data_IF_372291374844
#
_entry.id   IF_372291374844
#
_cell.length_a   1.000
_cell.length_b   1.000
_cell.length_c   1.000
_cell.angle_alpha   90.00
_cell.angle_beta   90.00
_cell.angle_gamma   90.00
#
_symmetry.space_group_name_H-M   'P 1'
#
loop_
_entity.id
_entity.type
_entity.pdbx_description
1 polymer ?
#
# COMPACT_ATOMS: atom_id res chain seq x y z
N UNK A 1 -7.23 -73.09 96.65
CA UNK A 1 -7.85 -72.77 94.95
C UNK A 1 -8.66 -71.97 94.41
N UNK A 2 -9.27 -71.10 95.26
CA UNK A 2 -10.90 -70.63 93.76
C UNK A 2 -10.06 -69.18 93.64
N UNK A 3 -9.92 -68.51 94.12
CA UNK A 3 -9.10 -67.07 94.10
C UNK A 3 -8.10 -67.03 92.62
N UNK A 4 -7.14 -67.52 92.54
CA UNK A 4 -6.05 -67.91 91.45
C UNK A 4 -6.94 -67.47 89.91
N UNK A 5 -7.97 -68.54 89.88
CA UNK A 5 -8.65 -68.74 88.77
C UNK A 5 -9.55 -67.38 88.55
N UNK A 6 -9.90 -67.01 89.52
CA UNK A 6 -10.61 -65.78 89.26
C UNK A 6 -10.35 -64.27 88.62
N UNK A 7 -8.97 -64.43 88.98
CA UNK A 7 -8.00 -63.51 89.19
C UNK A 7 -7.34 -63.13 87.73
N UNK A 8 -7.15 -65.09 87.13
CA UNK A 8 -6.77 -64.78 85.85
C UNK A 8 -7.31 -64.95 84.63
N UNK A 9 -8.80 -64.80 85.18
CA UNK A 9 -10.07 -64.74 83.90
C UNK A 9 -10.44 -63.34 84.06
N UNK A 10 -10.04 -62.38 85.09
CA UNK A 10 -10.43 -61.15 85.24
C UNK A 10 -9.27 -60.10 83.92
N UNK A 11 -8.23 -60.45 84.64
CA UNK A 11 -6.82 -59.88 84.19
C UNK A 11 -6.76 -60.21 82.62
N UNK A 12 -7.48 -61.50 82.30
CA UNK A 12 -7.38 -61.73 80.69
C UNK A 12 -8.11 -60.75 79.85
N UNK A 13 -9.55 -60.77 80.70
CA UNK A 13 -10.91 -60.07 80.36
C UNK A 13 -10.26 -58.84 79.96
N UNK A 14 -9.79 -57.84 81.08
CA UNK A 14 -9.25 -56.88 80.87
C UNK A 14 -8.07 -56.47 79.40
N UNK A 15 -7.20 -57.07 79.52
CA UNK A 15 -6.19 -57.40 78.35
C UNK A 15 -6.92 -57.42 76.67
N UNK A 16 -7.64 -58.44 76.88
CA UNK A 16 -8.65 -58.75 75.86
C UNK A 16 -9.56 -57.40 75.23
N UNK A 17 -9.99 -56.61 76.29
CA UNK A 17 -10.89 -55.54 76.02
C UNK A 17 -9.43 -53.85 75.52
N UNK A 18 -8.39 -54.00 76.31
CA UNK A 18 -7.62 -53.12 75.73
C UNK A 18 -6.97 -53.07 74.25
N UNK A 19 -6.80 -55.16 73.92
CA UNK A 19 -6.35 -55.28 72.71
C UNK A 19 -7.27 -55.05 71.31
N UNK A 20 -8.40 -55.10 71.79
CA UNK A 20 -9.92 -54.97 71.01
C UNK A 20 -10.06 -53.27 70.69
N UNK A 21 -9.85 -52.51 72.18
CA UNK A 21 -10.06 -51.00 71.79
C UNK A 21 -9.03 -50.70 71.04
N UNK A 22 -7.69 -50.89 71.08
CA UNK A 22 -6.73 -50.42 70.45
C UNK A 22 -6.48 -51.13 69.07
N UNK A 23 -6.97 -52.19 68.76
CA UNK A 23 -7.26 -52.81 67.21
C UNK A 23 -8.52 -51.73 66.72
N UNK A 24 -9.44 -51.33 67.70
CA UNK A 24 -10.52 -50.28 66.82
C UNK A 24 -10.08 -49.23 66.98
N UNK A 25 -8.85 -48.21 67.59
CA UNK A 25 -8.54 -47.03 67.21
C UNK A 25 -7.60 -47.16 66.05
N UNK A 26 -6.84 -48.35 65.84
CA UNK A 26 -5.56 -48.59 64.75
C UNK A 26 -6.24 -48.64 63.60
N UNK A 27 -7.50 -49.35 63.38
CA UNK A 27 -8.23 -49.75 62.67
C UNK A 27 -9.14 -48.64 61.65
N UNK A 28 -9.41 -46.97 62.55
CA UNK A 28 -9.57 -45.99 62.17
C UNK A 28 -8.38 -45.19 61.60
N UNK A 29 -7.25 -45.36 61.69
CA UNK A 29 -5.63 -44.92 61.06
C UNK A 29 -5.59 -45.88 59.90
N UNK A 30 -5.52 -47.28 59.94
CA UNK A 30 -5.30 -48.07 58.32
C UNK A 30 -6.69 -48.14 57.39
N UNK A 31 -7.62 -48.02 57.92
CA UNK A 31 -9.01 -48.90 57.30
C UNK A 31 -9.82 -47.79 57.18
N UNK A 32 -10.01 -46.13 57.32
CA UNK A 32 -10.44 -45.61 57.13
C UNK A 32 -10.24 -45.02 55.83
N UNK A 33 -10.50 -45.37 54.59
CA UNK A 33 -10.94 -45.45 53.26
C UNK A 33 -12.33 -44.98 53.09
N UNK A 34 -12.79 -43.85 53.91
CA UNK A 34 -13.93 -43.17 53.71
C UNK A 34 -13.95 -42.01 53.60
N UNK A 35 -14.23 -41.15 52.37
CA UNK A 35 -14.31 -40.39 52.16
C UNK A 35 -13.05 -39.40 52.01
N UNK A 36 -12.12 -39.90 51.44
CA UNK A 36 -11.35 -38.78 50.19
C UNK A 36 -12.00 -38.96 49.32
N UNK A 37 -13.47 -38.16 49.24
CA UNK A 37 -13.22 -37.36 47.77
C UNK A 37 -12.41 -36.90 48.33
N UNK A 38 -11.14 -36.90 47.67
CA UNK A 38 -10.31 -35.54 47.10
C UNK A 38 -11.44 -35.06 46.37
N UNK A 39 -12.40 -33.91 46.94
CA UNK A 39 -12.91 -32.95 46.31
C UNK A 39 -11.47 -32.18 46.11
N UNK A 40 -11.51 -32.61 44.45
CA UNK A 40 -10.18 -31.24 44.06
C UNK A 40 -11.01 -29.98 43.89
N UNK A 41 -11.39 -29.58 45.55
CA UNK A 41 -11.45 -28.30 45.43
C UNK A 41 -9.62 -28.10 45.64
N UNK A 42 -9.16 -27.97 44.65
CA UNK A 42 -8.43 -26.84 43.58
C UNK A 42 -9.83 -25.81 43.69
N UNK A 43 -10.05 -24.99 44.95
CA UNK A 43 -11.07 -24.39 44.45
C UNK A 43 -11.25 -23.84 43.20
N UNK A 44 -11.98 -24.40 42.81
CA UNK A 44 -12.57 -23.27 41.22
C UNK A 44 -12.76 -21.87 40.86
N UNK A 45 -11.13 -21.54 41.03
CA UNK A 45 -11.20 -19.75 41.09
C UNK A 45 -11.85 -19.73 39.99
N UNK A 46 -13.33 -19.34 39.37
CA UNK A 46 -13.78 -18.99 38.43
C UNK A 46 -13.86 -17.43 38.30
N UNK A 47 -13.60 -16.75 37.55
CA UNK A 47 -13.49 -15.20 37.30
C UNK A 47 -14.48 -15.06 35.54
N UNK A 48 -15.41 -14.09 36.23
CA UNK A 48 -16.72 -13.83 35.16
C UNK A 48 -15.33 -13.03 34.19
N UNK A 49 -15.72 -13.24 33.05
CA UNK A 49 -14.94 -12.69 31.79
C UNK A 49 -15.98 -11.59 31.07
N UNK A 50 -15.48 -10.29 31.58
CA UNK A 50 -16.30 -9.59 30.50
C UNK A 50 -15.94 -9.62 28.79
N UNK A 51 -17.03 -9.32 28.37
CA UNK A 51 -16.91 -8.95 26.57
C UNK A 51 -16.48 -7.52 26.02
N UNK A 52 -14.96 -7.02 26.23
CA UNK A 52 -14.75 -5.62 25.78
C UNK A 52 -13.80 -6.13 24.24
N UNK A 53 -13.92 -4.48 23.92
CA UNK A 53 -13.38 -4.64 22.68
C UNK A 53 -11.32 -4.43 22.98
N UNK A 54 -10.88 -5.26 22.54
CA UNK A 54 -9.52 -5.63 22.96
C UNK A 54 -8.46 -4.77 21.75
N UNK A 55 -9.13 -4.06 20.95
CA UNK A 55 -8.45 -3.29 20.67
C UNK A 55 -7.34 -2.50 20.79
N UNK A 56 -5.95 -2.65 20.74
CA UNK A 56 -5.16 -1.74 20.98
C UNK A 56 -4.39 -1.01 19.87
N UNK A 57 -4.26 -0.04 20.27
CA UNK A 57 -3.23 1.02 19.43
C UNK A 57 -1.97 1.30 19.70
N UNK A 58 -1.41 0.89 18.52
CA UNK A 58 0.18 1.28 18.98
C UNK A 58 0.72 2.31 17.93
N UNK A 59 1.40 3.18 18.97
CA UNK A 59 1.96 4.76 18.18
C UNK A 59 3.18 4.25 17.56
N UNK A 60 3.16 4.29 16.02
CA UNK A 60 4.58 4.21 15.59
C UNK A 60 4.95 5.60 14.89
N UNK A 61 6.18 6.07 15.29
CA UNK A 61 6.85 7.50 14.96
C UNK A 61 7.31 7.27 13.67
N UNK A 62 7.62 7.90 12.64
CA UNK A 62 7.88 8.11 11.69
C UNK A 62 8.24 9.31 10.82
N UNK A 63 8.72 9.82 9.69
CA UNK A 63 9.05 10.61 9.35
C UNK A 63 8.21 10.78 7.98
N UNK A 64 7.49 11.49 7.17
CA UNK A 64 6.43 11.24 6.14
C UNK A 64 7.79 11.84 5.29
N UNK A 65 7.84 10.93 4.31
CA UNK A 65 8.77 11.03 3.02
C UNK A 65 7.72 11.26 1.75
N UNK A 66 8.48 12.46 1.50
CA UNK A 66 7.40 13.23 -0.07
C UNK A 66 8.70 12.18 -1.32
N UNK A 67 7.44 11.72 -2.30
CA UNK A 67 7.92 11.26 -3.15
C UNK A 67 9.70 11.28 -3.96
N UNK A 68 9.41 12.67 -4.39
CA UNK A 68 10.58 13.63 -4.84
C UNK A 68 10.14 14.78 -5.01
N UNK A 69 10.76 15.79 -4.48
CA UNK A 69 11.56 17.31 -4.91
C UNK A 69 12.43 17.58 -5.73
N UNK A 70 11.27 18.22 -6.60
CA UNK A 70 11.74 18.98 -8.20
C UNK A 70 12.43 20.33 -8.09
N UNK A 71 13.70 20.56 -8.11
CA UNK A 71 14.14 21.78 -8.10
C UNK A 71 13.77 22.72 -9.67
N UNK A 72 13.10 23.47 -9.92
CA UNK A 72 12.85 24.20 -11.11
C UNK A 72 13.59 25.35 -11.45
N UNK A 73 14.86 25.03 -12.37
CA UNK A 73 15.65 26.16 -12.77
C UNK A 73 15.63 26.74 -13.80
N UNK A 74 15.52 27.27 -14.54
CA UNK A 74 15.40 28.34 -15.41
C UNK A 74 16.44 28.69 -16.25
N UNK A 75 16.88 27.76 -17.52
CA UNK A 75 17.61 27.66 -17.99
C UNK A 75 18.18 28.84 -19.06
N UNK A 76 16.96 29.89 -19.35
CA UNK A 76 16.91 31.05 -20.36
C UNK A 76 16.75 32.34 -19.34
N UNK A 77 17.39 33.22 -20.26
CA UNK A 77 17.17 34.96 -19.42
C UNK A 77 16.17 35.43 -20.17
N UNK A 78 15.46 36.25 -19.49
CA UNK A 78 14.41 36.88 -19.88
C UNK A 78 12.91 37.54 -18.86
N UNK A 79 12.01 38.58 -19.11
CA UNK A 79 11.13 38.91 -17.93
C UNK A 79 9.89 37.61 -17.73
N UNK A 80 10.06 37.44 -16.50
CA UNK A 80 9.18 36.45 -15.61
C UNK A 80 7.60 37.24 -15.81
N UNK A 81 6.54 36.56 -16.72
CA UNK A 81 5.52 37.25 -17.41
C UNK A 81 4.52 36.76 -16.47
N UNK A 82 4.44 35.04 -15.80
CA UNK A 82 3.92 34.31 -15.33
C UNK A 82 4.51 33.67 -14.49
N UNK A 83 4.09 33.42 -13.00
CA UNK A 83 4.30 32.30 -11.76
C UNK A 83 3.18 32.02 -11.27
N UNK A 84 3.04 30.64 -11.27
CA UNK A 84 2.04 29.70 -10.89
C UNK A 84 2.14 30.16 -9.37
N UNK A 85 1.20 30.57 -8.50
CA UNK A 85 0.93 30.87 -7.47
C UNK A 85 1.41 29.40 -6.51
N UNK A 86 2.12 30.29 -5.44
CA UNK A 86 2.40 29.05 -4.10
C UNK A 86 1.05 28.55 -3.40
N UNK A 87 2.02 26.80 -3.13
CA UNK A 87 0.52 26.04 -3.09
C UNK A 87 0.09 25.45 -3.76
N UNK A 88 -0.09 25.68 -4.72
CA UNK A 88 -1.32 25.56 -5.60
C UNK A 88 -1.07 24.15 -5.91
N UNK A 89 -1.52 23.29 -6.07
CA UNK A 89 -1.70 21.94 -6.87
C UNK A 89 -1.85 21.94 -8.59
N UNK A 90 -1.03 21.01 -8.92
CA UNK A 90 -0.71 21.43 -10.58
C UNK A 90 -0.02 20.04 -11.29
N UNK A 91 -1.58 19.97 -11.88
CA UNK A 91 -1.39 18.44 -12.96
C UNK A 91 0.01 18.59 -13.64
N UNK A 92 0.07 17.16 -14.40
CA UNK A 92 1.10 16.69 -14.99
C UNK A 92 0.73 17.88 -16.55
N UNK A 93 2.16 18.46 -16.31
CA UNK A 93 1.71 19.72 -18.00
C UNK A 93 1.53 21.26 -17.85
N UNK A 94 0.90 20.97 -16.70
CA UNK A 94 0.78 22.55 -16.26
C UNK A 94 1.66 23.52 -16.34
N UNK A 95 1.29 25.14 -16.56
CA UNK A 95 2.05 25.74 -16.86
C UNK A 95 2.81 26.41 -14.94
N UNK A 96 4.10 26.30 -15.01
CA UNK A 96 4.48 26.80 -13.91
C UNK A 96 5.19 28.14 -14.07
N UNK A 97 5.95 28.28 -15.18
CA UNK A 97 6.20 29.62 -15.19
C UNK A 97 6.51 30.13 -16.23
N UNK A 98 6.42 31.40 -17.07
CA UNK A 98 6.23 32.10 -18.81
C UNK A 98 7.48 33.13 -18.76
N UNK A 99 8.71 32.87 -19.49
CA UNK A 99 9.41 33.92 -19.74
C UNK A 99 9.13 34.55 -20.83
N UNK A 100 9.23 35.73 -21.39
CA UNK A 100 9.04 36.56 -22.38
C UNK A 100 10.49 36.81 -23.25
N UNK A 101 10.86 36.65 -24.03
CA UNK A 101 11.75 37.18 -24.69
C UNK A 101 11.27 38.02 -26.25
N UNK A 102 11.95 39.19 -26.54
CA UNK A 102 11.66 39.68 -27.91
C UNK A 102 12.30 39.18 -28.81
N UNK A 103 13.59 38.71 -28.51
CA UNK A 103 14.02 38.29 -29.96
C UNK A 103 13.91 36.72 -30.48
N UNK A 104 13.47 35.77 -29.24
CA UNK A 104 12.92 34.60 -29.41
C UNK A 104 11.47 34.69 -30.16
N UNK A 105 10.87 35.74 -30.28
CA UNK A 105 8.98 36.10 -30.69
C UNK A 105 9.54 36.16 -32.30
N UNK A 106 10.37 36.93 -32.63
CA UNK A 106 11.30 37.04 -33.84
C UNK A 106 11.64 36.42 -34.29
N UNK A 107 12.67 35.77 -33.80
CA UNK A 107 12.61 34.11 -34.22
C UNK A 107 12.03 33.34 -35.19
N UNK A 108 10.98 32.84 -34.32
CA UNK A 108 9.81 32.25 -34.02
C UNK A 108 9.08 32.28 -35.39
N UNK A 109 8.70 33.73 -35.29
CA UNK A 109 8.22 34.45 -36.80
C UNK A 109 9.10 34.48 -37.78
N UNK A 110 10.20 34.89 -38.07
CA UNK A 110 11.14 34.76 -39.12
C UNK A 110 11.05 32.98 -39.42
N UNK A 111 11.26 31.83 -38.86
CA UNK A 111 11.28 30.50 -39.06
C UNK A 111 9.73 30.33 -39.69
N UNK A 112 8.77 30.65 -39.62
CA UNK A 112 7.49 30.88 -39.41
C UNK A 112 7.15 31.17 -41.15
N UNK A 113 7.46 32.40 -41.33
CA UNK A 113 8.33 33.02 -42.88
C UNK A 113 8.27 32.28 -43.88
N UNK A 114 9.57 31.45 -43.24
CA UNK A 114 10.41 30.71 -43.90
C UNK A 114 9.97 29.53 -44.38
N UNK A 115 9.25 28.69 -43.41
CA UNK A 115 8.46 27.32 -43.63
C UNK A 115 7.27 27.72 -44.47
N UNK A 116 6.74 29.26 -44.52
CA UNK A 116 5.29 29.71 -45.32
C UNK A 116 5.89 29.46 -46.88
N UNK A 117 7.26 30.11 -47.02
CA UNK A 117 7.57 30.39 -48.14
C UNK A 117 8.12 29.21 -49.01
N UNK A 118 8.77 28.35 -48.21
CA UNK A 118 9.37 26.89 -48.60
C UNK A 118 7.91 26.34 -48.76
N UNK A 119 6.70 26.33 -48.34
CA UNK A 119 5.79 25.68 -48.98
C UNK A 119 5.04 26.13 -50.25
N UNK A 120 4.95 27.74 -50.27
CA UNK A 120 4.69 28.06 -51.71
C UNK A 120 5.70 27.70 -52.88
N UNK A 121 7.28 27.51 -52.39
CA UNK A 121 7.53 27.18 -53.58
C UNK A 121 7.96 25.30 -53.93
N UNK A 122 7.37 24.45 -53.16
CA UNK A 122 6.82 23.27 -53.20
C UNK A 122 5.71 23.10 -53.89
N UNK A 123 4.54 24.05 -53.50
CA UNK A 123 3.45 24.24 -54.27
C UNK A 123 3.57 24.31 -55.64
N UNK A 124 4.18 25.35 -55.97
CA UNK A 124 4.51 25.83 -57.44
C UNK A 124 5.07 24.60 -58.26
N UNK A 125 6.22 24.18 -57.23
CA UNK A 125 6.79 22.92 -58.17
C UNK A 125 6.23 22.16 -58.62
N UNK A 126 4.83 21.70 -57.42
CA UNK A 126 3.92 20.43 -57.77
C UNK A 126 2.96 21.12 -59.06
N UNK A 127 2.89 22.43 -59.49
CA UNK A 127 1.79 22.52 -60.05
C UNK A 127 2.71 22.79 -61.78
N UNK A 128 3.87 22.89 -61.27
CA UNK A 128 5.14 22.98 -62.57
C UNK A 128 4.98 21.29 -63.43
N UNK A 129 5.01 20.36 -62.16
CA UNK A 129 5.46 18.83 -62.81
C UNK A 129 3.90 18.77 -62.88
N UNK A 130 2.99 18.82 -62.28
CA UNK A 130 1.17 18.53 -62.94
C UNK A 130 1.55 18.66 -64.82
N UNK A 131 1.68 20.18 -64.67
CA UNK A 131 1.71 21.01 -66.40
C UNK A 131 2.44 20.16 -67.32
N UNK A 132 3.67 19.82 -67.00
CA UNK A 132 4.91 18.76 -67.76
C UNK A 132 4.34 17.72 -67.77
N UNK A 133 3.17 17.01 -66.71
CA UNK A 133 3.23 15.37 -66.97
C UNK A 133 1.40 15.65 -68.15
N UNK A 134 1.12 16.39 -68.00
CA UNK A 134 -0.55 17.04 -68.73
C UNK A 134 0.26 17.17 -70.12
N UNK A 135 -0.98 16.37 -70.89
CA UNK A 135 -1.09 16.43 -72.28
C UNK A 135 -1.06 17.46 -73.02
N UNK A 136 -0.26 18.04 -74.09
CA UNK A 136 -0.20 18.83 -74.86
C UNK A 136 -1.83 19.64 -75.31
N UNK A 137 -1.84 20.31 -74.76
CA UNK A 137 -3.56 21.01 -75.34
C UNK A 137 -3.68 21.55 -77.02
N UNK A 138 -4.81 21.10 -77.41
CA UNK A 138 -4.83 21.64 -78.78
C UNK A 138 -4.44 22.81 -79.43
N UNK A 139 -4.51 23.93 -78.56
CA UNK A 139 -4.36 25.17 -78.25
C UNK A 139 -2.49 25.37 -79.29
N UNK A 140 -2.15 24.42 -77.68
CA UNK A 140 -0.12 23.86 -77.72
C UNK A 140 0.30 23.55 -79.59
N UNK A 141 -0.41 22.65 -79.58
CA UNK A 141 -0.28 21.46 -80.35
C UNK A 141 -0.55 22.80 -81.67
N UNK A 142 -1.57 23.37 -82.07
CA UNK A 142 -2.37 24.39 -83.17
C UNK A 142 -0.82 25.47 -83.56
N UNK A 143 -0.52 25.80 -82.46
CA UNK A 143 0.76 26.57 -82.13
C UNK A 143 2.49 26.20 -82.68
N UNK A 144 2.40 24.95 -82.16
CA UNK A 144 3.73 24.12 -82.38
C UNK A 144 3.47 23.96 -84.02
N UNK A 145 2.37 23.38 -84.66
CA UNK A 145 2.28 23.13 -86.09
C UNK A 145 2.29 24.41 -87.27
N UNK A 146 1.59 25.46 -86.47
CA UNK A 146 1.59 26.69 -87.12
C UNK A 146 3.47 27.47 -87.16
N UNK A 147 4.22 27.30 -86.12
CA UNK A 147 5.72 27.28 -86.20
C UNK A 147 6.26 26.15 -87.18
N UNK A 148 6.40 25.39 -87.42
CA UNK A 148 6.55 24.74 -88.45
C UNK A 148 6.15 24.79 -89.34
N UNK A 149 5.22 25.09 -89.95
CA UNK A 149 4.56 25.81 -90.98
C UNK A 149 5.16 26.76 -91.09
N UNK A 150 5.42 28.07 -90.71
CA UNK A 150 6.49 29.04 -90.97
C UNK A 150 8.18 29.00 -90.87
N UNK A 151 8.37 27.47 -90.76
CA UNK A 151 9.85 27.77 -90.96
C UNK A 151 10.04 27.08 -92.63
#
# INVERSE_FOLDING_TARGET
MKNQKVILIVTGGILVVFVLAGAFFIRDIYFGAGNQTQEINSGLDTVFLEQKDLKTYENFEGTLKYEDDVRIITEREGVLTYLAPEGQELSRGAEIYRIYRSTEASEILAADQQVTSAQANVAQAELALENLNAPATAAQIASADASVAQA
#
